data_IF_192186732175
#
_entry.id   IF_192186732175
#
_cell.length_a   1.000
_cell.length_b   1.000
_cell.length_c   1.000
_cell.angle_alpha   90.00
_cell.angle_beta   90.00
_cell.angle_gamma   90.00
#
_symmetry.space_group_name_H-M   'P 1'
#
loop_
_entity.id
_entity.type
_entity.pdbx_description
1 polymer ?
#
# COMPACT_ATOMS: atom_id res chain seq x y z
N UNK A 1 31.41 32.00 -17.73
CA UNK A 1 31.31 31.04 -15.90
C UNK A 1 30.62 31.89 -14.77
N UNK A 2 31.35 33.44 -14.41
CA UNK A 2 30.59 34.27 -13.56
C UNK A 2 29.12 34.46 -13.79
N UNK A 3 28.34 34.49 -15.07
CA UNK A 3 27.19 34.83 -15.21
C UNK A 3 26.37 33.39 -14.93
N UNK A 4 26.75 32.49 -15.74
CA UNK A 4 26.11 31.23 -15.37
C UNK A 4 26.33 30.75 -13.50
N UNK A 5 26.68 30.85 -12.99
CA UNK A 5 26.93 30.90 -11.35
C UNK A 5 26.01 31.58 -10.48
N UNK A 6 25.62 32.59 -11.32
CA UNK A 6 24.73 33.73 -10.98
C UNK A 6 23.50 33.38 -11.23
N UNK A 7 23.24 32.76 -12.21
CA UNK A 7 22.25 32.31 -12.50
C UNK A 7 21.49 31.26 -12.02
N UNK A 8 22.56 30.02 -11.52
CA UNK A 8 22.24 28.83 -10.93
C UNK A 8 21.47 29.27 -9.09
N UNK A 9 22.51 30.39 -8.89
CA UNK A 9 22.44 30.86 -7.79
C UNK A 9 20.53 31.70 -7.37
N UNK A 10 20.59 32.08 -8.44
CA UNK A 10 19.21 32.86 -8.25
C UNK A 10 17.88 31.96 -8.59
N UNK A 11 18.32 30.68 -9.46
CA UNK A 11 17.29 29.59 -9.34
C UNK A 11 17.39 28.89 -8.24
N UNK A 12 18.39 28.60 -7.55
CA UNK A 12 18.49 28.42 -5.90
C UNK A 12 17.84 29.21 -4.64
N UNK A 13 17.63 30.33 -5.01
CA UNK A 13 17.33 31.48 -4.45
C UNK A 13 15.68 31.71 -4.65
N UNK A 14 15.04 31.53 -5.68
CA UNK A 14 13.99 31.39 -6.12
C UNK A 14 13.42 30.53 -5.49
N UNK A 15 13.84 29.10 -5.49
CA UNK A 15 13.13 27.93 -4.75
C UNK A 15 13.01 28.19 -3.28
N UNK A 16 13.85 28.74 -2.61
CA UNK A 16 13.69 29.04 -0.85
C UNK A 16 12.39 29.89 -0.61
N UNK A 17 11.88 30.76 -1.54
CA UNK A 17 10.77 31.16 -0.88
C UNK A 17 9.66 30.33 -0.90
N UNK A 18 8.47 30.47 0.53
CA UNK A 18 7.50 29.74 0.33
C UNK A 18 6.40 30.02 -0.86
N UNK A 19 5.99 28.94 -1.59
CA UNK A 19 4.93 29.44 -2.59
C UNK A 19 4.45 30.49 -1.91
N UNK A 20 4.01 31.33 -2.48
CA UNK A 20 2.84 32.44 -1.95
C UNK A 20 1.55 32.21 -2.38
N UNK A 21 1.32 30.25 -2.47
CA UNK A 21 0.16 30.33 -2.64
C UNK A 21 0.27 28.95 -1.37
N UNK A 22 -0.71 29.75 -0.29
CA UNK A 22 -0.93 28.73 0.79
C UNK A 22 -2.24 28.31 0.50
N UNK A 23 -2.47 27.12 0.38
CA UNK A 23 -3.01 25.97 0.08
C UNK A 23 -4.84 27.13 1.10
N UNK A 24 -6.00 26.94 0.54
CA UNK A 24 -6.66 27.82 1.31
C UNK A 24 -6.89 26.59 2.33
N UNK A 25 -7.26 27.09 4.03
CA UNK A 25 -7.90 26.31 4.87
C UNK A 25 -8.73 25.49 4.84
N UNK A 26 -9.86 26.00 3.30
CA UNK A 26 -10.74 25.04 3.66
C UNK A 26 -10.77 23.70 2.22
N UNK A 27 -9.79 24.08 1.68
CA UNK A 27 -8.75 23.29 0.75
C UNK A 27 -7.93 22.06 1.42
N UNK A 28 -7.20 22.50 2.73
CA UNK A 28 -6.41 21.81 3.23
C UNK A 28 -7.59 20.82 4.66
N UNK A 29 -8.75 21.74 4.72
CA UNK A 29 -9.67 20.42 5.68
C UNK A 29 -10.26 19.57 4.58
N UNK A 30 -10.05 19.91 3.30
CA UNK A 30 -11.30 18.91 2.40
C UNK A 30 -9.94 17.95 2.05
N UNK A 31 -9.32 17.86 1.95
CA UNK A 31 -7.64 17.03 1.49
C UNK A 31 -7.90 16.13 3.13
N UNK A 32 -7.87 16.47 4.02
CA UNK A 32 -8.12 16.15 5.63
C UNK A 32 -8.54 15.22 6.21
N UNK A 33 -10.44 15.90 5.08
CA UNK A 33 -11.70 15.17 5.32
C UNK A 33 -11.64 13.83 4.70
N UNK A 34 -11.32 13.86 3.51
CA UNK A 34 -11.28 12.65 2.23
C UNK A 34 -10.05 11.44 2.37
N UNK A 35 -8.66 12.15 2.71
CA UNK A 35 -8.01 11.15 3.39
C UNK A 35 -8.53 10.20 4.86
N UNK A 36 -8.82 11.10 5.69
CA UNK A 36 -8.76 11.01 6.95
C UNK A 36 -10.08 9.61 6.99
N UNK A 37 -11.43 9.87 6.30
CA UNK A 37 -12.16 9.14 5.94
C UNK A 37 -12.15 7.62 5.32
N UNK A 38 -11.84 7.90 4.33
CA UNK A 38 -10.62 6.65 3.55
C UNK A 38 -9.89 6.10 4.49
N UNK A 39 -8.80 6.22 5.25
CA UNK A 39 -8.14 5.64 6.42
C UNK A 39 -9.07 4.72 7.08
N UNK A 40 -9.85 5.89 7.56
CA UNK A 40 -11.03 4.87 8.63
C UNK A 40 -11.54 3.84 8.16
N UNK A 41 -12.27 4.33 6.85
CA UNK A 41 -13.06 2.81 6.43
C UNK A 41 -12.10 1.57 6.24
N UNK A 42 -10.94 1.83 5.51
CA UNK A 42 -9.70 0.99 5.34
C UNK A 42 -9.28 -0.04 7.22
N UNK A 43 -9.19 1.11 8.29
CA UNK A 43 -8.72 0.38 9.28
C UNK A 43 -9.80 -0.85 9.78
N UNK A 44 -11.28 -0.38 9.73
CA UNK A 44 -12.29 -0.63 10.09
C UNK A 44 -12.47 -1.88 9.00
N UNK A 45 -12.53 -1.86 8.07
CA UNK A 45 -12.37 -3.16 6.97
C UNK A 45 -11.17 -4.07 7.10
N UNK A 46 -10.25 -3.96 7.60
CA UNK A 46 -8.55 -4.80 7.95
C UNK A 46 -9.15 -5.07 9.33
N UNK A 47 -9.59 -4.14 9.84
CA UNK A 47 -9.53 -4.30 11.52
C UNK A 47 -10.61 -6.08 11.53
N UNK A 48 -11.86 -6.16 10.73
CA UNK A 48 -12.49 -7.08 10.35
C UNK A 48 -12.29 -8.23 10.07
N UNK A 49 -11.33 -8.57 8.64
CA UNK A 49 -10.12 -9.11 8.52
C UNK A 49 -9.28 -9.80 9.30
N UNK A 50 -9.14 -8.98 10.21
CA UNK A 50 -7.25 -9.54 11.14
C UNK A 50 -8.27 -9.78 12.85
N UNK A 51 -9.43 -9.84 13.14
CA UNK A 51 -10.44 -9.83 13.85
C UNK A 51 -10.89 -11.26 13.95
N UNK A 52 -11.64 -12.07 12.40
CA UNK A 52 -11.88 -12.98 11.87
C UNK A 52 -10.79 -13.97 12.11
N UNK A 53 -9.93 -13.63 11.46
CA UNK A 53 -8.52 -14.66 11.20
C UNK A 53 -8.15 -14.70 12.45
N UNK A 54 -8.30 -13.74 13.88
CA UNK A 54 -7.57 -13.60 15.25
C UNK A 54 -8.23 -15.00 16.06
N UNK A 55 -9.68 -14.81 15.67
CA UNK A 55 -11.10 -15.49 16.14
C UNK A 55 -10.66 -16.99 15.77
N UNK A 56 -10.48 -17.24 14.39
CA UNK A 56 -10.28 -18.48 13.40
C UNK A 56 -9.16 -19.35 14.87
N UNK A 57 -7.75 -18.60 15.07
CA UNK A 57 -6.44 -19.03 15.38
C UNK A 57 -6.97 -18.93 16.69
N UNK A 58 -7.89 -18.47 17.65
CA UNK A 58 -8.37 -18.84 19.02
C UNK A 58 -8.80 -20.32 19.19
N UNK A 59 -10.19 -20.56 18.34
CA UNK A 59 -10.94 -21.53 18.64
C UNK A 59 -10.48 -22.71 18.52
N UNK A 60 -9.51 -22.96 16.94
CA UNK A 60 -9.07 -23.88 16.34
C UNK A 60 -7.26 -24.38 16.40
N UNK A 61 -7.10 -23.44 17.51
CA UNK A 61 -6.15 -23.72 17.37
C UNK A 61 -4.87 -23.93 16.41
N UNK A 62 -5.36 -23.48 15.32
CA UNK A 62 -4.76 -23.68 14.22
C UNK A 62 -5.34 -22.94 12.82
N UNK A 63 -4.69 -21.65 12.29
CA UNK A 63 -4.92 -20.77 11.32
C UNK A 63 -4.70 -21.46 9.99
N UNK A 64 -5.57 -21.02 9.12
CA UNK A 64 -4.95 -21.52 7.59
C UNK A 64 -3.74 -20.58 7.20
N UNK A 65 -3.40 -21.24 6.22
CA UNK A 65 -2.58 -20.59 5.25
C UNK A 65 -2.72 -19.41 4.98
N UNK A 66 -3.73 -19.09 4.41
CA UNK A 66 -4.45 -17.76 3.63
C UNK A 66 -4.76 -17.07 4.77
N UNK A 67 -5.32 -17.28 5.69
CA UNK A 67 -5.63 -16.61 7.37
C UNK A 67 -4.20 -16.21 7.94
N UNK A 68 -3.30 -16.76 7.93
CA UNK A 68 -2.19 -16.04 8.40
C UNK A 68 -1.70 -14.81 7.27
N UNK A 69 -1.59 -15.15 6.12
CA UNK A 69 -1.50 -14.09 5.07
C UNK A 69 -2.09 -13.13 5.32
N UNK A 70 -3.65 -13.39 5.34
CA UNK A 70 -4.47 -12.37 5.56
C UNK A 70 -4.43 -11.32 6.96
N UNK A 71 -4.17 -12.16 7.92
CA UNK A 71 -3.77 -11.38 9.13
C UNK A 71 -2.56 -10.37 9.42
N UNK A 72 -1.71 -10.26 8.96
CA UNK A 72 -0.15 -10.15 8.53
C UNK A 72 -0.30 -8.95 7.61
N UNK A 73 -1.31 -9.06 6.48
CA UNK A 73 -1.88 -7.92 5.30
C UNK A 73 -2.46 -7.18 6.28
N UNK A 74 -3.56 -7.39 7.17
CA UNK A 74 -4.62 -6.84 7.52
C UNK A 74 -3.94 -5.64 8.83
N UNK A 75 -3.08 -6.37 8.96
CA UNK A 75 -2.09 -5.74 10.94
C UNK A 75 -1.25 -4.83 9.98
N UNK A 76 -0.61 -4.97 8.70
CA UNK A 76 0.60 -4.21 8.08
C UNK A 76 -0.44 -2.48 7.58
N UNK A 77 -1.80 -2.77 6.95
CA UNK A 77 -2.18 -2.03 6.61
C UNK A 77 -3.37 -1.03 7.35
N UNK A 78 -3.52 -2.10 8.44
CA UNK A 78 -3.99 -0.75 9.87
C UNK A 78 -2.65 0.42 10.78
N UNK A 79 -1.84 -0.10 10.59
CA UNK A 79 -0.54 0.56 10.52
C UNK A 79 -0.16 1.38 9.26
N UNK A 80 -0.14 0.98 8.56
CA UNK A 80 0.04 2.01 7.22
C UNK A 80 -0.95 3.01 7.42
N UNK A 81 -2.18 2.80 7.74
CA UNK A 81 -3.21 4.31 7.20
C UNK A 81 -3.45 4.46 8.94
N UNK A 82 -2.91 4.13 9.99
CA UNK A 82 -2.74 4.78 11.34
C UNK A 82 -1.82 5.87 11.15
N UNK A 83 -0.62 5.63 10.12
CA UNK A 83 0.86 6.51 10.55
C UNK A 83 0.29 7.51 9.55
N UNK A 84 -0.57 7.46 7.92
CA UNK A 84 -0.87 8.30 7.10
C UNK A 84 -1.68 9.51 7.71
N UNK A 85 -2.74 8.98 8.84
CA UNK A 85 -3.79 9.82 9.68
C UNK A 85 -2.69 10.49 10.33
N UNK A 86 -1.68 10.03 10.75
CA UNK A 86 -0.69 10.84 12.05
C UNK A 86 -0.02 11.85 11.51
N UNK A 87 0.54 11.47 10.11
CA UNK A 87 1.54 12.13 9.24
C UNK A 87 0.44 13.64 8.57
N UNK A 88 -0.57 13.43 8.44
CA UNK A 88 -1.25 14.48 7.96
C UNK A 88 -1.83 15.24 9.23
N UNK A 89 -1.95 14.28 10.27
CA UNK A 89 -2.44 15.23 10.99
C UNK A 89 -1.20 16.07 11.80
N UNK A 90 0.00 15.68 11.75
CA UNK A 90 1.39 16.13 12.17
C UNK A 90 1.60 17.47 11.29
N UNK A 91 1.65 17.06 10.07
CA UNK A 91 1.90 18.04 8.76
C UNK A 91 1.07 19.46 8.63
N UNK A 92 -0.13 19.09 9.38
CA UNK A 92 -1.38 20.14 9.12
C UNK A 92 -1.19 21.31 10.62
N UNK A 93 -1.27 20.09 11.44
CA UNK A 93 -1.11 20.94 13.15
C UNK A 93 -0.11 21.43 13.58
N UNK A 94 1.10 20.98 13.67
CA UNK A 94 2.64 21.21 13.95
C UNK A 94 3.42 21.16 13.19
N UNK A 95 3.51 22.02 12.22
CA UNK A 95 4.18 21.69 10.83
C UNK A 95 5.78 21.64 11.32
N UNK A 96 6.18 23.05 12.16
CA UNK A 96 7.45 23.25 13.12
C UNK A 96 8.09 21.67 13.60
N UNK A 97 7.33 21.15 14.16
CA UNK A 97 7.73 19.49 14.72
C UNK A 97 7.88 18.72 13.33
N UNK A 98 6.86 18.82 12.66
CA UNK A 98 7.11 17.40 11.51
C UNK A 98 7.91 18.07 11.06
N UNK A 99 8.49 19.13 10.71
CA UNK A 99 9.63 19.26 9.62
C UNK A 99 10.80 19.40 10.60
N UNK A 100 10.92 19.09 11.89
CA UNK A 100 12.03 18.34 12.16
C UNK A 100 12.49 17.30 11.45
N UNK A 101 14.13 16.93 11.29
CA UNK A 101 14.53 16.31 10.28
C UNK A 101 14.31 14.80 10.77
N UNK A 102 14.41 14.71 12.23
CA UNK A 102 14.41 13.43 12.63
C UNK A 102 12.66 12.94 12.96
N UNK A 103 12.08 13.65 12.62
CA UNK A 103 10.63 13.33 13.01
C UNK A 103 10.17 13.20 11.73
N UNK A 104 10.56 14.14 10.71
CA UNK A 104 10.03 13.41 9.44
C UNK A 104 10.66 12.40 8.58
N UNK A 105 12.06 11.75 9.03
CA UNK A 105 13.27 10.74 8.29
C UNK A 105 12.06 9.38 8.87
N UNK A 106 11.98 9.42 10.56
CA UNK A 106 10.87 8.28 11.46
C UNK A 106 9.32 8.47 10.55
N UNK A 107 8.82 9.05 9.66
CA UNK A 107 7.81 9.03 8.94
C UNK A 107 8.07 8.47 7.95
N UNK A 108 8.62 8.79 7.29
CA UNK A 108 8.97 8.75 6.00
C UNK A 108 9.53 7.10 5.96
N UNK A 109 10.54 6.55 6.70
CA UNK A 109 10.98 5.29 7.08
C UNK A 109 9.68 4.67 7.39
N UNK A 110 9.09 4.93 8.15
CA UNK A 110 7.78 3.61 8.76
C UNK A 110 7.07 3.72 7.48
N UNK A 111 6.66 4.98 7.06
CA UNK A 111 5.89 4.85 5.75
C UNK A 111 6.05 3.96 4.81
N UNK A 112 7.47 3.91 4.42
CA UNK A 112 7.87 3.01 3.63
C UNK A 112 8.24 1.34 3.76
N UNK A 113 8.57 1.16 4.86
CA UNK A 113 8.44 -0.23 5.91
C UNK A 113 7.10 -0.67 5.59
N UNK A 114 5.89 -0.04 5.92
CA UNK A 114 4.83 -0.47 6.18
C UNK A 114 3.95 -0.88 4.95
N UNK A 115 4.73 -0.19 3.90
CA UNK A 115 3.87 0.28 2.45
C UNK A 115 4.53 -0.84 2.19
N UNK A 116 5.81 -1.47 1.93
CA UNK A 116 6.74 -2.45 1.81
C UNK A 116 5.87 -3.54 2.06
N UNK A 117 5.82 -3.32 3.04
CA UNK A 117 5.32 -4.87 3.61
C UNK A 117 3.69 -4.86 3.02
N UNK A 118 2.77 -4.11 3.30
CA UNK A 118 2.10 -4.76 2.98
C UNK A 118 1.44 -5.34 1.11
N UNK A 119 2.55 -4.56 0.39
CA UNK A 119 2.95 -5.13 -0.97
C UNK A 119 3.38 -6.16 -1.03
N UNK A 120 4.24 -6.63 -0.38
CA UNK A 120 4.94 -8.02 -0.38
C UNK A 120 3.51 -9.20 0.20
N UNK A 121 3.35 -8.87 1.16
CA UNK A 121 2.09 -9.61 1.54
C UNK A 121 0.57 -9.94 0.87
N UNK A 122 0.48 -8.70 -0.05
CA UNK A 122 -0.69 -9.01 -1.62
C UNK A 122 -0.01 -9.75 -2.30
N UNK A 123 1.17 -9.59 -2.76
CA UNK A 123 1.89 -10.16 -3.64
C UNK A 123 2.09 -11.56 -3.04
N UNK A 124 2.28 -11.79 -2.09
CA UNK A 124 2.25 -13.37 -1.80
C UNK A 124 0.84 -14.36 -1.58
N UNK A 125 -0.54 -13.26 -1.23
CA UNK A 125 -1.62 -13.86 -1.22
C UNK A 125 -1.60 -14.15 -2.59
N UNK A 126 -1.65 -13.16 -3.53
CA UNK A 126 -1.90 -13.89 -4.40
C UNK A 126 -1.46 -15.27 -4.95
N UNK A 127 0.09 -15.08 -5.11
CA UNK A 127 0.75 -16.21 -5.21
C UNK A 127 0.34 -17.27 -4.89
N UNK A 128 -0.21 -17.19 -3.52
CA UNK A 128 -0.82 -18.32 -2.67
C UNK A 128 -2.20 -19.09 -3.61
N UNK A 129 -2.97 -18.18 -3.45
CA UNK A 129 -3.97 -17.83 -4.39
C UNK A 129 -3.60 -19.23 -5.79
N UNK A 130 -2.65 -18.15 -6.77
CA UNK A 130 -2.66 -18.86 -8.05
C UNK A 130 -1.89 -20.53 -7.90
N UNK A 131 -0.75 -20.50 -6.72
CA UNK A 131 -0.56 -21.91 -6.44
C UNK A 131 -1.90 -23.00 -6.10
N UNK A 132 -2.39 -23.00 -5.10
CA UNK A 132 -3.66 -23.87 -4.50
C UNK A 132 -4.77 -23.78 -5.62
N UNK A 133 -5.17 -22.98 -6.77
CA UNK A 133 -6.42 -22.50 -7.39
C UNK A 133 -5.71 -23.26 -8.75
N UNK A 134 -4.42 -22.84 -9.64
CA UNK A 134 -4.30 -22.98 -10.48
C UNK A 134 -4.23 -24.86 -10.88
N UNK A 135 -4.46 -25.26 -12.29
CA UNK A 135 -4.28 -26.74 -12.32
C UNK A 135 -3.38 -26.79 -13.26
N UNK A 136 -1.90 -26.98 -13.34
CA UNK A 136 -0.95 -27.21 -13.78
C UNK A 136 -0.17 -28.68 -13.32
N UNK A 137 -0.09 -29.54 -14.71
CA UNK A 137 -0.10 -30.94 -14.71
C UNK A 137 1.65 -30.81 -14.42
N UNK A 138 2.77 -29.77 -14.58
CA UNK A 138 4.05 -30.02 -14.67
C UNK A 138 4.42 -30.37 -13.05
N UNK A 139 5.62 -31.45 -13.09
CA UNK A 139 5.92 -31.69 -11.90
C UNK A 139 6.70 -30.77 -10.79
N UNK A 140 7.32 -30.05 -11.21
CA UNK A 140 7.55 -28.77 -10.08
C UNK A 140 6.36 -28.04 -9.93
N UNK A 141 5.13 -28.31 -10.29
CA UNK A 141 4.15 -27.01 -9.99
C UNK A 141 3.48 -27.91 -8.52
N UNK A 142 3.54 -29.25 -8.82
CA UNK A 142 2.53 -30.04 -8.36
C UNK A 142 3.63 -30.37 -6.86
N UNK A 143 4.77 -30.03 -6.90
CA UNK A 143 5.98 -30.30 -5.89
C UNK A 143 5.63 -28.72 -5.13
N UNK A 144 6.03 -27.76 -5.63
CA UNK A 144 5.14 -26.30 -5.03
C UNK A 144 3.72 -25.92 -4.49
N UNK A 145 3.02 -27.08 -5.22
CA UNK A 145 1.40 -26.84 -4.30
C UNK A 145 1.49 -27.75 -2.95
N UNK A 146 2.16 -28.52 -2.99
CA UNK A 146 1.93 -29.22 -1.69
C UNK A 146 3.03 -28.31 -0.42
N UNK A 147 4.50 -27.86 -1.34
CA UNK A 147 5.20 -27.16 -0.18
C UNK A 147 4.98 -26.05 0.23
N UNK A 148 4.33 -25.26 -0.62
CA UNK A 148 3.90 -23.31 -0.46
C UNK A 148 3.36 -23.42 0.63
N UNK A 149 2.65 -24.26 1.50
CA UNK A 149 1.66 -23.94 2.58
C UNK A 149 2.61 -24.18 4.12
N UNK A 150 4.03 -25.03 3.85
CA UNK A 150 4.86 -25.11 4.80
C UNK A 150 5.96 -23.74 4.64
N UNK A 151 5.87 -23.03 3.57
CA UNK A 151 7.15 -22.24 2.92
C UNK A 151 6.67 -20.78 3.70
N UNK A 152 5.17 -20.25 3.41
CA UNK A 152 4.45 -19.14 3.37
C UNK A 152 4.95 -18.77 4.60
N UNK A 153 4.86 -19.18 5.97
CA UNK A 153 5.42 -18.13 7.47
C UNK A 153 6.76 -17.26 7.02
N UNK A 154 7.83 -18.61 6.66
CA UNK A 154 9.23 -18.06 6.50
C UNK A 154 9.13 -16.83 5.48
N UNK A 155 8.62 -16.94 4.28
CA UNK A 155 8.41 -16.07 2.94
C UNK A 155 7.82 -14.93 3.66
N UNK A 156 6.73 -14.81 4.77
CA UNK A 156 6.31 -13.68 5.14
C UNK A 156 7.50 -12.82 6.12
N UNK A 157 8.22 -13.66 6.73
CA UNK A 157 9.06 -13.12 7.74
C UNK A 157 10.31 -12.56 6.90
N UNK A 158 10.71 -13.14 5.62
CA UNK A 158 11.73 -12.82 4.85
C UNK A 158 11.07 -11.48 4.19
N UNK A 159 9.96 -11.25 3.94
CA UNK A 159 9.17 -9.59 3.54
C UNK A 159 9.27 -8.94 4.63
N UNK A 160 9.15 -8.98 5.36
CA UNK A 160 9.41 -8.42 6.67
C UNK A 160 10.80 -7.63 6.67
N UNK A 161 11.79 -8.72 7.06
CA UNK A 161 13.44 -8.41 7.20
C UNK A 161 13.84 -7.45 5.90
N UNK A 162 13.13 -7.82 4.85
CA UNK A 162 13.74 -7.45 2.80
C UNK A 162 12.63 -5.91 3.15
N UNK A 163 11.57 -5.63 3.63
CA UNK A 163 10.94 -4.54 4.00
C UNK A 163 12.15 -3.06 4.94
N UNK A 164 11.90 -3.97 5.88
CA UNK A 164 13.24 -3.14 6.62
C UNK A 164 14.28 -3.02 6.50
N UNK A 165 15.35 -4.05 6.09
CA UNK A 165 16.75 -3.57 5.07
C UNK A 165 16.47 -2.25 3.89
N UNK A 166 15.30 -2.52 3.57
CA UNK A 166 15.01 -1.71 2.54
C UNK A 166 14.74 -0.29 3.18
N UNK A 167 13.79 -0.38 3.81
CA UNK A 167 13.85 1.47 4.16
C UNK A 167 14.94 2.19 5.08
N UNK A 168 15.23 0.98 5.50
CA UNK A 168 16.75 1.39 6.72
C UNK A 168 17.47 2.01 5.62
N UNK A 169 17.68 1.52 4.13
CA UNK A 169 18.93 2.08 3.40
C UNK A 169 18.58 3.60 3.10
N UNK A 170 17.32 4.09 2.89
CA UNK A 170 16.82 5.26 2.77
C UNK A 170 16.29 6.40 4.58
N UNK A 171 16.56 5.73 4.94
CA UNK A 171 17.06 6.45 6.68
C UNK A 171 18.40 7.72 6.04
N UNK A 172 18.98 7.65 5.46
CA UNK A 172 20.45 8.60 5.62
C UNK A 172 20.39 9.12 4.28
N UNK A 173 19.44 9.43 3.41
CA UNK A 173 19.37 9.92 1.96
C UNK A 173 18.34 11.09 2.02
N UNK A 174 17.55 11.62 3.13
CA UNK A 174 16.85 12.77 3.10
C UNK A 174 17.22 14.19 2.59
N UNK A 175 16.84 14.37 1.44
CA UNK A 175 17.03 15.47 1.02
C UNK A 175 16.52 17.04 1.97
N UNK A 176 17.21 17.45 2.90
CA UNK A 176 17.11 18.96 3.74
C UNK A 176 17.84 19.93 2.89
N UNK A 177 16.80 20.51 2.10
CA UNK A 177 16.86 22.11 1.68
C UNK A 177 17.30 22.58 2.23
N UNK A 178 17.92 23.14 3.26
CA UNK A 178 18.14 24.21 4.01
C UNK A 178 18.02 25.99 3.26
N UNK A 179 17.08 26.31 2.86
CA UNK A 179 16.90 27.75 2.61
C UNK A 179 18.06 28.19 3.97
N UNK A 180 18.86 29.12 3.39
CA UNK A 180 19.71 29.93 4.49
C UNK A 180 19.17 31.28 4.28
N UNK A 181 18.17 31.93 5.25
CA UNK A 181 18.25 33.40 5.34
C UNK A 181 19.45 33.82 6.18
N UNK A 182 20.17 34.45 4.90
CA UNK A 182 21.67 34.94 5.20
C UNK A 182 21.29 36.31 5.14
N UNK A 183 21.14 37.06 6.89
CA UNK A 183 20.87 37.85 7.60
C UNK A 183 21.60 37.88 8.99
N UNK A 184 22.09 36.85 9.57
CA UNK A 184 23.03 36.89 10.90
C UNK A 184 24.10 36.09 10.74
N UNK A 185 25.30 36.29 10.54
CA UNK A 185 26.50 35.74 11.08
C UNK A 185 25.93 34.75 12.29
N UNK A 186 25.85 34.34 13.09
CA UNK A 186 26.09 32.98 13.68
C UNK A 186 27.02 31.55 13.03
N UNK A 187 28.36 31.52 13.62
CA UNK A 187 29.12 30.58 13.84
C UNK A 187 28.46 29.07 13.84
N UNK A 188 27.99 28.46 13.30
CA UNK A 188 28.07 27.05 13.66
C UNK A 188 28.07 26.78 11.38
N UNK A 189 28.45 25.87 11.29
CA UNK A 189 28.57 25.45 9.92
C UNK A 189 27.58 24.30 9.33
N UNK A 190 26.50 24.68 9.21
CA UNK A 190 25.50 23.88 8.37
C UNK A 190 26.23 23.10 6.77
N UNK A 191 26.49 21.62 7.26
CA UNK A 191 27.18 21.58 5.93
C UNK A 191 26.37 21.55 4.87
N UNK A 192 26.20 22.03 3.98
CA UNK A 192 25.67 22.03 2.78
C UNK A 192 25.83 20.62 1.79
N UNK A 193 25.19 19.86 2.11
CA UNK A 193 25.45 18.37 1.00
C UNK A 193 24.73 18.61 -0.55
N UNK A 194 26.07 18.86 -0.98
CA UNK A 194 25.31 18.94 -2.52
C UNK A 194 25.13 17.96 -2.80
N UNK A 195 24.51 16.80 -3.58
CA UNK A 195 24.24 15.79 -4.13
C UNK A 195 24.37 16.45 -6.07
N UNK A 196 24.90 15.61 -6.61
CA UNK A 196 25.41 15.56 -8.13
C UNK A 196 23.46 14.94 -8.63
N UNK A 197 23.46 15.29 -9.82
CA UNK A 197 22.36 15.05 -10.28
C UNK A 197 22.14 13.20 -10.85
N UNK A 198 23.37 12.95 -10.69
CA UNK A 198 23.38 11.33 -10.70
C UNK A 198 22.84 10.59 -9.59
N UNK A 199 23.15 10.81 -8.61
CA UNK A 199 23.10 10.08 -7.30
C UNK A 199 21.03 10.35 -7.06
N UNK A 200 20.19 11.33 -7.81
CA UNK A 200 18.95 11.93 -7.74
C UNK A 200 18.78 10.32 -8.33
N UNK A 201 19.10 10.22 -9.46
CA UNK A 201 18.68 9.40 -10.46
C UNK A 201 18.91 8.17 -10.15
N UNK A 202 20.01 7.61 -9.42
CA UNK A 202 20.16 6.48 -8.76
C UNK A 202 19.52 6.00 -7.53
N UNK A 203 19.06 6.84 -6.75
CA UNK A 203 18.31 6.72 -5.38
C UNK A 203 16.75 6.79 -6.26
N UNK A 204 16.02 7.59 -6.61
CA UNK A 204 14.57 7.11 -6.83
C UNK A 204 15.07 5.47 -8.19
N UNK A 205 15.53 5.14 -8.69
CA UNK A 205 15.52 4.01 -9.47
C UNK A 205 15.97 2.95 -8.15
N UNK A 206 16.71 3.10 -7.39
CA UNK A 206 16.18 2.13 -6.05
C UNK A 206 14.87 1.85 -5.19
N UNK A 207 14.78 3.29 -5.53
CA UNK A 207 13.08 3.33 -4.39
C UNK A 207 12.17 2.34 -5.40
N UNK A 208 12.10 2.57 -6.74
CA UNK A 208 11.61 1.93 -7.74
C UNK A 208 11.91 0.74 -7.71
N UNK A 209 12.83 0.00 -7.36
CA UNK A 209 13.11 -1.24 -7.94
C UNK A 209 12.61 -1.76 -6.44
N UNK A 210 12.17 -1.71 -5.26
CA UNK A 210 11.65 -2.38 -4.08
C UNK A 210 10.01 -2.53 -4.54
N UNK A 211 9.90 -1.58 -5.48
CA UNK A 211 8.24 -1.78 -5.35
C UNK A 211 7.83 -2.66 -6.61
N UNK A 212 8.82 -2.70 -8.04
CA UNK A 212 9.08 -3.39 -9.08
C UNK A 212 8.99 -4.63 -8.44
N UNK A 213 9.83 -5.64 -7.59
CA UNK A 213 9.96 -6.71 -7.61
C UNK A 213 8.36 -7.35 -6.62
N UNK A 214 7.44 -6.97 -5.75
CA UNK A 214 6.56 -7.39 -5.50
C UNK A 214 5.20 -7.00 -6.25
N UNK A 215 5.31 -6.14 -7.15
CA UNK A 215 4.56 -5.76 -8.56
C UNK A 215 4.58 -6.68 -9.26
N UNK A 216 5.45 -7.38 -9.77
CA UNK A 216 6.17 -8.06 -10.91
C UNK A 216 5.23 -9.32 -10.29
N UNK A 217 5.52 -9.76 -9.20
CA UNK A 217 5.03 -10.91 -8.72
C UNK A 217 3.72 -11.17 -8.27
N UNK A 218 3.12 -10.14 -8.48
CA UNK A 218 1.59 -9.97 -8.19
C UNK A 218 0.99 -9.83 -9.41
N UNK A 219 1.47 -9.22 -10.59
CA UNK A 219 1.11 -9.11 -11.81
C UNK A 219 1.32 -10.67 -12.47
N UNK A 220 1.83 -11.59 -12.42
CA UNK A 220 2.27 -12.58 -12.61
C UNK A 220 1.64 -13.45 -11.80
N UNK A 221 1.28 -13.27 -10.85
CA UNK A 221 0.40 -14.52 -9.82
C UNK A 221 -1.21 -14.05 -10.37
N UNK A 222 -1.07 -13.07 -10.57
CA UNK A 222 -2.56 -12.60 -10.76
C UNK A 222 -3.12 -13.38 -12.36
N UNK A 223 -2.11 -12.78 -13.22
CA UNK A 223 -2.28 -12.94 -14.17
C UNK A 223 -2.97 -14.58 -14.42
N UNK A 224 -1.72 -15.04 -14.28
CA UNK A 224 -1.66 -16.77 -14.30
C UNK A 224 -2.98 -17.55 -13.56
N UNK A 225 -3.58 -16.95 -12.78
CA UNK A 225 -4.57 -17.95 -11.57
C UNK A 225 -6.09 -17.24 -12.57
N UNK A 226 -5.79 -15.72 -13.50
CA UNK A 226 -6.81 -15.41 -14.12
C UNK A 226 -7.17 -16.50 -15.83
N UNK A 227 -5.79 -16.63 -16.23
CA UNK A 227 -5.68 -17.15 -17.38
C UNK A 227 -6.52 -19.19 -16.59
N UNK A 228 -5.52 -19.53 -15.61
CA UNK A 228 -6.07 -20.88 -15.10
C UNK A 228 -7.82 -20.80 -14.70
N UNK A 229 -8.18 -20.29 -14.30
CA UNK A 229 -9.64 -19.82 -13.98
C UNK A 229 -10.53 -19.96 -15.29
N UNK A 230 -10.34 -18.88 -16.20
CA UNK A 230 -10.90 -19.00 -17.17
C UNK A 230 -10.78 -20.22 -18.12
N UNK A 231 -9.75 -21.06 -18.88
CA UNK A 231 -9.62 -22.00 -19.23
C UNK A 231 -10.49 -23.18 -18.33
N UNK A 232 -10.45 -23.20 -17.08
CA UNK A 232 -11.38 -24.09 -16.72
C UNK A 232 -13.04 -23.86 -16.66
N UNK A 233 -13.09 -22.36 -16.72
CA UNK A 233 -14.50 -21.72 -16.74
C UNK A 233 -15.27 -22.53 -18.70
N UNK A 234 -13.55 -21.98 -19.07
CA UNK A 234 -14.66 -22.25 -20.68
C UNK A 234 -14.53 -23.72 -20.82
N UNK A 235 -13.70 -24.82 -20.31
CA UNK A 235 -14.23 -26.23 -20.38
C UNK A 235 -15.26 -26.96 -19.62
N UNK A 236 -15.81 -26.11 -18.50
CA UNK A 236 -17.03 -26.23 -17.90
C UNK A 236 -17.88 -26.13 -18.93
N UNK A 237 -18.27 -25.40 -19.09
CA UNK A 237 -19.16 -24.69 -20.18
C UNK A 237 -19.59 -24.97 -21.20
N UNK A 238 -17.93 -25.81 -22.09
CA UNK A 238 -18.41 -26.59 -23.18
C UNK A 238 -18.62 -28.27 -22.87
N UNK A 239 -18.90 -28.71 -21.67
CA UNK A 239 -19.12 -29.75 -21.28
C UNK A 239 -20.98 -29.22 -20.61
N UNK A 240 -21.38 -28.48 -20.36
CA UNK A 240 -22.69 -27.90 -19.71
C UNK A 240 -23.72 -28.15 -20.44
N UNK A 241 -24.56 -29.05 -20.29
CA UNK A 241 -26.03 -28.92 -21.12
C UNK A 241 -27.01 -28.52 -20.12
N UNK A 242 -27.25 -27.26 -20.57
CA UNK A 242 -28.08 -26.11 -20.25
C UNK A 242 -28.26 -25.46 -19.15
N UNK A 243 -28.00 -26.29 -17.75
CA UNK A 243 -27.71 -25.10 -16.52
C UNK A 243 -26.59 -24.43 -16.30
N UNK A 244 -27.39 -23.49 -15.66
CA UNK A 244 -26.03 -22.67 -14.80
C UNK A 244 -25.93 -23.26 -13.58
N UNK A 245 -24.52 -23.78 -13.90
CA UNK A 245 -23.66 -24.12 -12.59
C UNK A 245 -23.01 -23.67 -11.30
N UNK A 246 -23.53 -23.54 -10.01
CA UNK A 246 -22.75 -22.68 -9.20
C UNK A 246 -21.24 -22.74 -9.05
N UNK A 247 -20.81 -23.63 -9.20
CA UNK A 247 -19.20 -23.89 -9.48
C UNK A 247 -18.67 -22.44 -10.88
N UNK A 248 -19.49 -22.87 -11.45
CA UNK A 248 -18.81 -21.72 -13.18
C UNK A 248 -19.30 -19.90 -12.45
N UNK A 249 -20.28 -20.00 -11.47
CA UNK A 249 -20.54 -18.29 -11.16
C UNK A 249 -19.49 -18.55 -9.72
N UNK A 250 -19.05 -19.31 -8.88
CA UNK A 250 -18.09 -19.42 -8.47
C UNK A 250 -16.74 -18.46 -8.84
N UNK A 251 -16.03 -19.39 -10.07
CA UNK A 251 -15.13 -18.90 -10.64
C UNK A 251 -15.06 -18.02 -11.29
N UNK A 252 -16.30 -17.38 -11.99
CA UNK A 252 -16.50 -16.02 -12.71
C UNK A 252 -16.21 -14.75 -11.16
N UNK A 253 -16.57 -14.85 -10.28
CA UNK A 253 -16.75 -14.49 -9.33
C UNK A 253 -14.91 -14.28 -9.02
N UNK A 254 -14.35 -15.34 -8.82
CA UNK A 254 -12.70 -15.27 -8.57
C UNK A 254 -12.21 -14.62 -9.51
N UNK A 255 -12.08 -14.77 -10.47
CA UNK A 255 -11.97 -13.88 -12.05
C UNK A 255 -11.90 -12.20 -11.88
N UNK A 256 -13.00 -12.08 -11.82
CA UNK A 256 -13.86 -10.54 -10.99
C UNK A 256 -12.69 -10.00 -10.33
N UNK A 257 -12.85 -10.36 -9.04
CA UNK A 257 -12.33 -10.43 -7.81
C UNK A 257 -10.40 -9.90 -7.88
N UNK A 258 -9.98 -11.31 -8.26
CA UNK A 258 -8.64 -11.22 -9.02
C UNK A 258 -8.07 -9.83 -9.81
N UNK A 259 -9.36 -9.93 -11.18
CA UNK A 259 -8.79 -8.63 -12.07
C UNK A 259 -9.04 -7.10 -11.22
N UNK A 260 -9.60 -6.84 -10.06
CA UNK A 260 -10.62 -5.46 -9.74
C UNK A 260 -8.88 -5.62 -8.61
N UNK A 261 -8.67 -6.38 -8.06
CA UNK A 261 -6.95 -6.36 -6.91
C UNK A 261 -6.37 -5.98 -7.93
N UNK A 262 -5.94 -6.91 -9.33
CA UNK A 262 -4.74 -6.56 -10.00
C UNK A 262 -4.82 -5.16 -10.61
N UNK A 263 -6.17 -4.17 -10.98
CA UNK A 263 -6.16 -3.46 -11.23
C UNK A 263 -5.84 -2.00 -10.21
N UNK A 264 -6.48 -2.27 -8.95
CA UNK A 264 -6.29 -1.35 -7.76
C UNK A 264 -4.78 -1.36 -7.85
N UNK A 265 -4.17 -2.78 -7.61
CA UNK A 265 -2.49 -3.18 -7.10
C UNK A 265 -1.68 -2.01 -8.15
N UNK A 266 -2.23 -1.96 -9.60
CA UNK A 266 -1.75 -1.34 -10.54
C UNK A 266 -1.49 0.26 -10.32
N UNK A 267 -2.70 0.83 -10.24
CA UNK A 267 -3.47 2.20 -9.70
C UNK A 267 -2.04 2.91 -8.48
N UNK A 268 -2.21 2.07 -7.90
CA UNK A 268 -1.50 2.18 -6.08
C UNK A 268 -0.16 2.33 -6.49
N UNK A 269 0.64 1.07 -7.17
CA UNK A 269 1.88 1.13 -7.56
C UNK A 269 2.42 2.11 -8.39
N UNK A 270 1.68 2.65 -9.40
CA UNK A 270 2.07 3.77 -10.29
C UNK A 270 1.62 5.29 -9.10
N UNK A 271 0.43 5.44 -8.53
CA UNK A 271 0.96 6.84 -7.64
C UNK A 271 2.10 6.19 -6.58
N UNK A 272 2.29 5.35 -6.19
CA UNK A 272 3.43 5.00 -5.24
C UNK A 272 4.69 5.87 -5.89
N UNK A 273 4.92 4.92 -7.42
CA UNK A 273 6.00 5.53 -8.09
C UNK A 273 6.26 7.15 -8.12
N UNK A 274 5.06 7.45 -8.29
CA UNK A 274 4.99 9.24 -9.12
C UNK A 274 5.11 9.76 -7.52
N UNK A 275 4.90 9.45 -6.98
CA UNK A 275 4.67 10.06 -5.07
C UNK A 275 6.25 10.19 -4.87
N UNK A 276 6.72 9.28 -4.89
CA UNK A 276 8.27 8.46 -4.70
C UNK A 276 9.38 8.81 -5.10
N UNK A 277 9.65 9.38 -6.67
CA UNK A 277 10.42 10.02 -7.86
C UNK A 277 10.00 11.77 -7.56
N UNK A 278 9.41 12.30 -6.79
CA UNK A 278 8.82 13.75 -6.27
C UNK A 278 9.09 14.10 -7.81
N UNK A 279 8.12 13.95 -8.69
CA UNK A 279 7.59 14.52 -9.88
C UNK A 279 7.30 15.85 -10.01
N UNK A 280 6.11 15.47 -8.86
CA UNK A 280 5.26 16.68 -8.71
C UNK A 280 5.52 17.57 -7.35
N UNK A 281 5.27 18.71 -7.50
CA UNK A 281 5.02 19.24 -6.21
C UNK A 281 4.66 19.26 -5.33
N UNK A 282 4.67 19.34 -3.99
CA UNK A 282 4.03 19.05 -2.84
C UNK A 282 2.82 19.10 -2.80
N UNK A 283 1.92 20.60 -3.17
CA UNK A 283 0.72 21.12 -3.19
C UNK A 283 0.26 21.00 -4.80
N UNK A 284 1.04 20.24 -5.86
CA UNK A 284 0.07 19.92 -6.75
C UNK A 284 -0.87 19.26 -7.08
N UNK A 285 -1.95 19.05 -7.65
CA UNK A 285 -3.42 18.69 -7.94
C UNK A 285 -2.88 16.59 -8.19
N UNK A 286 -1.55 17.00 -8.77
CA UNK A 286 -1.29 15.25 -8.98
C UNK A 286 -0.51 14.41 -7.68
N UNK A 287 -0.04 15.33 -6.94
CA UNK A 287 0.91 14.76 -5.99
C UNK A 287 -0.39 14.19 -4.73
N UNK A 288 -1.35 15.31 -4.59
CA UNK A 288 -2.93 15.55 -3.92
C UNK A 288 -2.68 13.28 -4.32
N UNK A 289 -3.81 13.76 -5.74
CA UNK A 289 -3.79 12.60 -6.35
C UNK A 289 -3.83 11.51 -6.32
N UNK A 290 -2.12 11.40 -5.64
CA UNK A 290 -1.19 10.18 -5.55
C UNK A 290 -1.29 9.98 -4.41
N UNK A 291 -1.55 10.37 -3.75
CA UNK A 291 -2.21 10.74 -2.10
C UNK A 291 -3.07 9.73 -1.69
N UNK A 292 -4.59 10.39 -2.47
CA UNK A 292 -5.45 9.61 -2.24
C UNK A 292 -6.20 8.10 -2.46
N UNK A 293 -4.55 7.66 -3.94
CA UNK A 293 -5.16 6.84 -4.50
C UNK A 293 -4.17 5.76 -3.54
N UNK A 294 -3.27 6.06 -2.87
CA UNK A 294 -2.43 5.29 -1.78
C UNK A 294 -2.93 5.21 -0.58
N UNK A 295 -4.21 6.19 -0.30
CA UNK A 295 -5.02 5.84 1.03
C UNK A 295 -6.37 4.98 0.29
N UNK A 296 -7.12 5.08 -0.27
CA UNK A 296 -7.89 4.72 -0.85
C UNK A 296 -7.52 2.79 -1.33
N UNK A 297 -6.28 2.47 -1.81
CA UNK A 297 -5.69 1.54 -1.79
C UNK A 297 -5.98 0.35 -1.19
N UNK A 298 -5.47 0.46 0.28
CA UNK A 298 -5.53 -0.50 1.46
C UNK A 298 -7.43 -0.69 1.85
N UNK A 299 -8.29 0.41 1.92
CA UNK A 299 -9.19 0.34 2.26
C UNK A 299 -9.96 -0.68 0.78
N UNK A 300 -10.27 -0.19 -0.42
CA UNK A 300 -10.47 -1.01 -1.78
C UNK A 300 -10.37 -2.19 -2.02
N UNK A 301 -9.30 -2.81 -1.62
CA UNK A 301 -8.82 -4.14 -1.40
C UNK A 301 -9.26 -4.78 -0.67
N UNK A 302 -9.41 -4.54 0.80
CA UNK A 302 -9.98 -5.08 1.89
C UNK A 302 -11.21 -5.65 1.53
N UNK A 303 -12.28 -4.07 1.26
CA UNK A 303 -13.62 -4.95 0.80
C UNK A 303 -13.93 -5.73 0.04
N UNK A 304 -13.09 -5.55 -1.06
CA UNK A 304 -12.97 -6.80 -2.61
C UNK A 304 -12.58 -8.00 -1.58
N UNK A 305 -11.50 -8.20 -0.60
CA UNK A 305 -11.54 -9.37 -0.18
C UNK A 305 -12.70 -10.13 0.60
N UNK A 306 -13.24 -9.23 1.59
CA UNK A 306 -14.14 -9.15 2.49
C UNK A 306 -15.19 -9.97 1.33
N UNK A 307 -15.83 -9.44 0.21
CA UNK A 307 -16.72 -10.16 -0.94
C UNK A 307 -16.25 -11.23 -1.09
N UNK A 308 -14.54 -11.33 -1.78
CA UNK A 308 -14.39 -12.15 -2.29
C UNK A 308 -14.35 -14.01 -1.65
N UNK A 309 -14.21 -13.40 -0.63
CA UNK A 309 -13.83 -14.95 0.58
C UNK A 309 -15.40 -14.94 1.07
N UNK A 310 -15.38 -16.38 0.59
CA UNK A 310 -16.93 -16.77 1.38
C UNK A 310 -16.96 -17.24 2.79
N UNK A 311 -16.06 -17.14 3.64
CA UNK A 311 -15.63 -17.22 5.23
C UNK A 311 -16.12 -15.62 5.75
N UNK A 312 -15.31 -14.90 5.29
CA UNK A 312 -15.58 -13.44 5.40
C UNK A 312 -16.93 -12.36 5.11
N UNK A 313 -17.08 -13.12 4.10
CA UNK A 313 -18.61 -12.78 3.51
C UNK A 313 -19.46 -13.20 4.21
N UNK A 314 -19.36 -14.49 4.69
CA UNK A 314 -21.01 -14.96 5.62
C UNK A 314 -20.38 -14.45 7.34
N UNK A 315 -19.32 -13.92 7.75
CA UNK A 315 -19.35 -13.07 8.88
C UNK A 315 -19.63 -12.04 9.08
N UNK A 316 -19.19 -10.75 7.79
CA UNK A 316 -19.98 -9.92 7.42
C UNK A 316 -21.62 -9.93 7.55
N UNK A 317 -22.08 -11.17 6.61
CA UNK A 317 -23.77 -10.93 7.04
C UNK A 317 -24.05 -11.19 8.15
N UNK A 318 -23.42 -12.06 8.89
CA UNK A 318 -24.03 -12.49 10.52
C UNK A 318 -23.79 -10.66 11.36
N UNK A 319 -22.95 -9.82 11.05
CA UNK A 319 -22.67 -9.23 11.93
C UNK A 319 -23.60 -7.76 11.70
N UNK A 320 -23.47 -7.56 10.03
CA UNK A 320 -24.70 -6.47 9.61
C UNK A 320 -26.20 -6.19 10.49
N UNK A 321 -26.50 -7.54 10.96
CA UNK A 321 -28.24 -7.57 11.59
C UNK A 321 -27.86 -6.82 12.92
N UNK A 322 -26.73 -7.18 13.74
CA UNK A 322 -26.63 -6.83 15.07
C UNK A 322 -25.93 -5.76 15.34
N UNK A 323 -24.93 -5.08 14.68
CA UNK A 323 -24.51 -3.68 14.09
C UNK A 323 -26.05 -2.72 14.06
N UNK A 324 -26.94 -3.33 13.02
CA UNK A 324 -28.14 -2.14 12.73
C UNK A 324 -28.96 -2.25 14.00
N UNK A 325 -29.26 -3.81 15.03
CA UNK A 325 -29.50 -3.53 16.19
C UNK A 325 -29.16 -2.78 17.30
N UNK A 326 -28.08 -2.52 17.36
CA UNK A 326 -27.52 -1.79 18.61
C UNK A 326 -27.51 -0.56 17.74
N UNK A 327 -27.18 -0.16 16.65
CA UNK A 327 -27.34 1.12 16.66
C UNK A 327 -29.01 1.50 16.84
N UNK A 328 -30.12 0.86 16.52
CA UNK A 328 -31.31 1.34 16.48
C UNK A 328 -31.78 1.41 17.83
N UNK A 329 -30.84 0.54 18.63
CA UNK A 329 -31.16 0.42 20.56
C UNK A 329 -30.46 2.59 20.83
N UNK A 330 -29.77 2.98 20.13
CA UNK A 330 -29.12 3.59 20.54
C UNK A 330 -29.42 5.03 20.09
N UNK A 331 -30.33 4.83 19.75
CA UNK A 331 -31.33 6.14 18.69
C UNK A 331 -32.14 5.99 19.23
N UNK A 332 -32.72 7.49 20.41
CA UNK A 332 -33.68 7.24 21.66
C UNK A 332 -35.00 7.91 20.19
#
# INVERSE_FOLDING_TARGET
LLGEEKKRLLWMTETCNPPENELSPFYILSILTIIGTECIVGIIANGFIMAINAAEWIENKAVSTSGRILFFLSLSRIALQSFMMLEITFSSTCPRFYNEELIYDMFKVSFMFLNHCSLWFAAWLSFFYFVKIADFSHPLFLKLKWRISRWMPQLLWLSVFISLGYSALFSKDIYTVYCNNSSIPSSNSTKKKYFTETNMVNLALLYNLGIFIPLTMFIFAATLLIISLKRHTLHMESNATGSRDPNMEAHMGAIKATSYFLILYIFNAVALFLYMSNIFDVNSFWNILCRFIMAAYPAGHSILLIQGNPGLRRAWKRLQPQVHLYLKEQTP
#
